data_IF_253789094515
#
_entry.id   IF_253789094515
#
_cell.length_a   1.000
_cell.length_b   1.000
_cell.length_c   1.000
_cell.angle_alpha   90.00
_cell.angle_beta   90.00
_cell.angle_gamma   90.00
#
_symmetry.space_group_name_H-M   'P 1'
#
loop_
_entity.id
_entity.type
_entity.pdbx_description
1 polymer ?
#
# COMPACT_ATOMS: atom_id res chain seq x y z
N UNK A 1 9.15 16.34 -21.30
CA UNK A 1 9.46 14.58 -20.71
C UNK A 1 8.64 14.44 -19.42
N UNK A 2 7.41 13.41 -19.65
CA UNK A 2 6.52 13.72 -18.92
C UNK A 2 6.94 12.62 -17.88
N UNK A 3 5.76 11.84 -16.83
CA UNK A 3 6.07 10.91 -15.68
C UNK A 3 6.41 9.86 -16.41
N UNK A 4 7.01 9.32 -16.03
CA UNK A 4 7.26 7.58 -16.15
C UNK A 4 5.99 6.30 -16.58
N UNK A 5 4.58 7.04 -16.46
CA UNK A 5 3.55 6.32 -16.29
C UNK A 5 3.39 5.34 -14.73
N UNK A 6 2.02 4.38 -14.57
CA UNK A 6 2.19 3.47 -13.93
C UNK A 6 3.39 2.06 -14.01
N UNK A 7 3.50 1.67 -13.45
CA UNK A 7 4.16 0.04 -13.83
C UNK A 7 3.36 -0.97 -14.38
N UNK A 8 3.66 -1.53 -15.36
CA UNK A 8 2.61 -2.89 -15.88
C UNK A 8 3.40 -3.77 -15.97
N UNK A 9 3.12 -4.94 -15.35
CA UNK A 9 3.12 -6.66 -15.74
C UNK A 9 2.48 -6.96 -15.88
N UNK A 10 2.15 -8.38 -15.85
CA UNK A 10 1.56 -9.75 -16.11
C UNK A 10 1.71 -10.56 -14.91
N UNK A 11 0.68 -10.78 -14.27
CA UNK A 11 0.56 -12.06 -12.87
C UNK A 11 0.17 -13.04 -13.28
N UNK A 12 -0.05 -14.15 -12.85
CA UNK A 12 -1.27 -15.38 -12.79
C UNK A 12 -2.29 -14.49 -11.74
N UNK A 13 -3.79 -14.96 -12.06
CA UNK A 13 -4.44 -14.64 -11.47
C UNK A 13 -4.34 -15.33 -9.70
N UNK A 14 -3.55 -16.18 -9.80
CA UNK A 14 -3.70 -17.25 -8.61
C UNK A 14 -3.06 -16.90 -7.32
N UNK A 15 -1.67 -15.75 -8.17
CA UNK A 15 -0.64 -15.61 -7.33
C UNK A 15 -1.43 -14.81 -6.27
N UNK A 16 -0.02 -14.69 -4.77
CA UNK A 16 -0.49 -14.20 -4.16
C UNK A 16 -0.26 -12.71 -4.00
N UNK A 17 -1.45 -11.80 -3.45
CA UNK A 17 -0.56 -10.44 -3.20
C UNK A 17 0.45 -9.83 -2.87
N UNK A 18 1.02 -11.00 -1.96
CA UNK A 18 2.42 -10.38 -1.23
C UNK A 18 3.56 -10.77 -2.32
N UNK A 19 3.43 -11.84 -3.28
CA UNK A 19 3.75 -11.59 -4.30
C UNK A 19 4.02 -10.81 -5.70
N UNK A 20 2.90 -10.01 -5.68
CA UNK A 20 2.71 -9.11 -6.40
C UNK A 20 3.24 -7.78 -6.17
N UNK A 21 3.15 -7.55 -4.96
CA UNK A 21 3.72 -6.28 -4.44
C UNK A 21 5.43 -6.65 -4.26
N UNK A 22 5.70 -7.54 -3.94
CA UNK A 22 7.30 -7.97 -3.80
C UNK A 22 8.17 -7.59 -5.85
N UNK A 23 7.13 -8.33 -6.55
CA UNK A 23 7.24 -8.34 -7.68
C UNK A 23 6.81 -6.12 -8.77
N UNK A 24 6.34 -5.76 -8.03
CA UNK A 24 6.00 -4.23 -8.12
C UNK A 24 7.50 -3.84 -7.69
N UNK A 25 7.93 -3.72 -6.55
CA UNK A 25 9.02 -3.33 -5.91
C UNK A 25 10.32 -3.37 -6.91
N UNK A 26 10.28 -5.10 -6.95
CA UNK A 26 11.44 -4.95 -8.22
C UNK A 26 11.78 -4.49 -9.52
N UNK A 27 10.09 -4.24 -10.01
CA UNK A 27 10.10 -3.57 -11.50
C UNK A 27 9.87 -2.11 -11.25
N UNK A 28 9.74 -1.34 -9.58
CA UNK A 28 10.07 -0.22 -9.70
C UNK A 28 11.87 0.04 -9.73
N UNK A 29 12.47 -0.46 -8.74
CA UNK A 29 13.64 -0.41 -8.56
C UNK A 29 14.37 -0.86 -10.09
N UNK A 30 14.04 -1.62 -10.66
CA UNK A 30 14.34 -1.84 -12.09
C UNK A 30 14.48 -0.99 -12.78
N UNK A 31 13.46 -0.18 -13.05
CA UNK A 31 13.06 0.97 -13.55
C UNK A 31 13.94 2.21 -13.10
N UNK A 32 14.83 2.16 -11.86
CA UNK A 32 15.74 3.36 -11.74
C UNK A 32 14.59 4.84 -11.24
N UNK A 33 13.78 4.01 -10.66
CA UNK A 33 11.97 5.03 -10.43
C UNK A 33 12.76 5.86 -8.93
N UNK A 34 11.95 7.24 -8.53
CA UNK A 34 12.66 8.08 -7.22
C UNK A 34 11.33 7.86 -6.82
N UNK A 35 10.79 8.22 -5.78
CA UNK A 35 11.87 8.18 -4.73
C UNK A 35 12.25 6.31 -4.65
N UNK A 36 13.16 6.14 -3.71
CA UNK A 36 13.90 4.36 -3.48
C UNK A 36 12.44 3.89 -2.81
N UNK A 37 11.66 3.13 -2.72
CA UNK A 37 10.41 2.48 -2.22
C UNK A 37 10.94 1.70 -0.85
N UNK A 38 12.18 0.69 -1.37
CA UNK A 38 12.43 -0.25 -0.16
C UNK A 38 12.42 -1.49 -0.90
N UNK A 39 12.17 -3.09 -0.22
CA UNK A 39 12.62 -4.09 -0.95
C UNK A 39 11.36 -4.97 0.38
N UNK A 40 10.96 -4.78 1.14
CA UNK A 40 10.24 -5.81 2.05
C UNK A 40 8.50 -5.35 1.58
N UNK A 41 8.19 -6.57 1.07
CA UNK A 41 6.49 -6.69 0.64
C UNK A 41 5.47 -6.43 1.80
N UNK A 42 6.36 -6.66 2.80
CA UNK A 42 5.29 -6.36 4.54
C UNK A 42 5.14 -4.62 4.58
N UNK A 43 6.25 -3.75 4.14
CA UNK A 43 5.81 -2.44 4.17
C UNK A 43 4.71 -1.72 3.62
N UNK A 44 3.85 -2.65 2.43
CA UNK A 44 3.59 -1.88 1.78
C UNK A 44 1.83 -2.56 1.82
N UNK A 45 1.01 -1.83 1.20
CA UNK A 45 -0.51 -2.20 1.18
C UNK A 45 -0.99 -2.12 -0.69
N UNK A 46 -1.75 -3.09 -0.92
CA UNK A 46 -2.00 -3.25 -2.11
C UNK A 46 -3.43 -2.59 -2.03
N UNK A 47 -4.23 -2.30 -2.92
CA UNK A 47 -5.92 -1.69 -3.12
C UNK A 47 -6.00 -1.41 -4.58
N UNK A 48 -7.10 -2.49 -4.74
CA UNK A 48 -7.95 -1.99 -6.14
C UNK A 48 -8.24 -0.45 -6.65
N UNK A 49 -7.97 0.21 -7.86
CA UNK A 49 -8.00 1.19 -7.85
C UNK A 49 -9.29 2.01 -8.36
N UNK A 50 -10.52 1.00 -7.46
CA UNK A 50 -11.87 1.39 -7.61
C UNK A 50 -12.15 2.03 -6.22
N UNK A 51 -12.85 3.08 -6.34
CA UNK A 51 -13.34 3.86 -5.84
C UNK A 51 -13.56 3.95 -3.69
N UNK A 52 -14.02 2.89 -3.77
CA UNK A 52 -14.60 1.96 -2.13
C UNK A 52 -13.62 0.62 -2.00
N UNK A 53 -12.82 0.17 -2.38
CA UNK A 53 -12.05 -1.15 -1.77
C UNK A 53 -10.91 -0.83 -0.86
N UNK A 54 -11.26 -1.67 0.29
CA UNK A 54 -10.42 -1.72 0.94
C UNK A 54 -8.76 -2.42 0.96
N UNK A 55 -7.89 -2.52 1.72
CA UNK A 55 -6.55 -3.30 1.25
C UNK A 55 -6.60 -4.61 1.15
N UNK A 56 -6.14 -5.11 -0.13
CA UNK A 56 -5.45 -6.59 -0.18
C UNK A 56 -4.99 -7.12 0.94
N UNK A 57 -5.61 -8.14 1.06
CA UNK A 57 -5.24 -9.26 2.10
C UNK A 57 -3.97 -9.96 1.13
N UNK A 58 -2.19 -9.91 2.12
CA UNK A 58 -1.17 -10.15 1.59
C UNK A 58 -1.10 -12.06 1.26
N UNK A 59 -2.23 -12.59 1.66
CA UNK A 59 -2.45 -14.25 1.70
C UNK A 59 -3.53 -14.01 0.77
N UNK A 60 -4.61 -13.72 -0.24
CA UNK A 60 -5.15 -13.62 -1.13
C UNK A 60 -4.73 -13.50 -2.57
N UNK A 61 -5.30 -14.32 -3.24
CA UNK A 61 -4.71 -14.34 -5.08
C UNK A 61 -5.46 -12.95 -5.49
N UNK A 62 -4.69 -12.21 -5.93
CA UNK A 62 -4.63 -10.92 -7.05
C UNK A 62 -5.64 -11.07 -7.90
N UNK A 63 -6.71 -12.35 -8.72
CA UNK A 63 -7.92 -12.07 -9.09
C UNK A 63 -9.25 -12.15 -8.17
N UNK A 64 -9.01 -12.41 -7.07
CA UNK A 64 -10.24 -12.43 -6.58
C UNK A 64 -11.06 -11.02 -6.45
N UNK A 65 -10.77 -9.94 -7.02
CA UNK A 65 -11.11 -8.56 -7.47
C UNK A 65 -11.43 -8.28 -8.22
N UNK A 66 -11.23 -9.28 -9.34
CA UNK A 66 -11.10 -9.19 -10.92
C UNK A 66 -10.99 -7.86 -11.54
N UNK A 67 -9.95 -7.12 -10.86
CA UNK A 67 -9.65 -5.69 -11.34
C UNK A 67 -8.03 -5.80 -11.75
N UNK A 68 -7.82 -4.97 -12.66
CA UNK A 68 -6.09 -4.78 -13.30
C UNK A 68 -5.19 -3.46 -13.08
N UNK A 69 -6.02 -2.76 -12.23
CA UNK A 69 -5.22 -1.50 -12.00
C UNK A 69 -5.13 -1.31 -10.33
N UNK A 70 -4.05 -1.17 -9.62
CA UNK A 70 -3.67 -0.99 -8.50
C UNK A 70 -3.20 -0.09 -7.93
N UNK A 71 -3.20 0.39 -6.31
CA UNK A 71 -2.54 1.13 -6.36
C UNK A 71 -2.01 0.93 -4.62
N UNK A 72 0.00 1.23 -4.89
CA UNK A 72 0.48 0.56 -3.97
C UNK A 72 0.90 1.66 -2.84
N UNK A 73 0.37 1.41 -1.75
CA UNK A 73 1.00 2.04 -0.42
C UNK A 73 2.13 1.84 0.46
N UNK A 74 3.01 2.58 0.50
CA UNK A 74 3.98 2.42 1.90
C UNK A 74 3.51 2.53 3.03
N UNK A 75 3.29 1.66 4.09
CA UNK A 75 2.64 2.17 5.37
C UNK A 75 3.88 2.34 6.00
N UNK A 76 3.57 3.50 6.61
CA UNK A 76 4.05 4.46 8.02
C UNK A 76 4.78 3.94 8.96
N UNK A 77 6.05 3.68 9.04
CA UNK A 77 6.66 2.88 10.44
C UNK A 77 6.34 4.03 11.70
N UNK A 78 5.50 3.48 12.48
CA UNK A 78 5.33 4.18 14.00
C UNK A 78 6.82 4.09 14.10
N UNK A 79 7.53 4.97 14.11
CA UNK A 79 8.94 4.87 15.12
C UNK A 79 8.33 4.55 16.48
N UNK A 80 8.45 3.56 17.17
CA UNK A 80 8.01 2.97 18.67
C UNK A 80 8.93 3.38 19.26
N UNK A 81 8.43 4.80 19.95
CA UNK A 81 9.32 4.79 20.61
C UNK A 81 8.79 4.02 22.30
N UNK A 82 10.00 3.79 22.78
CA UNK A 82 10.57 2.87 23.53
C UNK A 82 9.09 3.27 24.90
N UNK A 83 9.57 1.84 25.27
CA UNK A 83 8.77 0.91 26.33
C UNK A 83 7.53 1.53 26.97
N UNK A 84 6.78 0.17 26.84
CA UNK A 84 5.62 -0.12 27.86
C UNK A 84 4.52 -0.42 27.67
N UNK A 85 3.57 -1.30 27.50
CA UNK A 85 3.24 -2.40 27.82
C UNK A 85 2.06 -3.23 26.30
N UNK A 86 2.11 -4.72 27.24
CA UNK A 86 1.03 -5.76 26.32
C UNK A 86 -0.69 -5.87 27.02
N UNK A 87 -1.32 -6.46 26.63
CA UNK A 87 -2.02 -7.03 25.74
C UNK A 87 -3.23 -6.96 25.56
N UNK A 88 -3.81 -6.98 24.36
CA UNK A 88 -5.60 -7.61 24.13
C UNK A 88 -6.03 -7.76 22.83
N UNK A 89 -6.75 -8.98 22.83
CA UNK A 89 -7.02 -9.96 21.60
C UNK A 89 -8.09 -9.25 21.22
N UNK A 90 -8.10 -9.91 19.94
CA UNK A 90 -9.37 -10.21 18.53
C UNK A 90 -10.94 -8.91 19.10
N UNK A 91 -10.57 -8.28 17.59
CA UNK A 91 -11.90 -7.42 17.29
C UNK A 91 -12.29 -7.29 15.48
N UNK A 92 -13.23 -8.23 14.98
CA UNK A 92 -13.59 -7.73 13.93
C UNK A 92 -14.23 -6.11 13.47
N UNK A 93 -14.19 -5.93 12.29
CA UNK A 93 -15.21 -4.93 12.17
C UNK A 93 -14.53 -3.78 11.69
N UNK A 94 -14.62 -3.47 10.37
CA UNK A 94 -13.85 -2.35 9.40
C UNK A 94 -14.03 -1.07 10.36
N UNK A 95 -12.65 -0.02 10.47
CA UNK A 95 -12.82 1.61 10.66
C UNK A 95 -11.71 1.86 9.79
N UNK A 96 -12.28 2.68 8.74
CA UNK A 96 -12.03 3.48 7.28
C UNK A 96 -10.94 4.05 7.86
N UNK A 97 -9.62 3.94 7.02
CA UNK A 97 -8.40 4.78 6.54
C UNK A 97 -8.82 6.53 6.04
N UNK A 98 -10.30 6.41 6.28
CA UNK A 98 -10.99 7.90 6.14
C UNK A 98 -10.92 8.29 7.09
N UNK A 99 -10.80 8.34 8.26
CA UNK A 99 -10.04 8.82 9.59
C UNK A 99 -8.44 9.30 9.51
N UNK A 100 -7.78 8.40 8.55
CA UNK A 100 -6.63 8.77 8.85
C UNK A 100 -5.90 9.77 7.68
N UNK A 101 -6.84 9.55 6.68
CA UNK A 101 -6.34 10.61 5.06
C UNK A 101 -6.20 11.50 5.72
N UNK A 102 -7.52 12.57 6.86
CA UNK A 102 -7.39 13.75 7.08
C UNK A 102 -6.35 14.32 7.98
N UNK A 103 -5.76 13.46 8.83
CA UNK A 103 -4.45 14.15 9.43
C UNK A 103 -3.16 14.48 8.94
N UNK A 104 -3.14 13.82 7.73
CA UNK A 104 -1.73 13.50 6.84
C UNK A 104 -1.91 14.73 6.16
N UNK A 105 -3.25 15.75 5.45
CA UNK A 105 -3.08 16.61 4.40
C UNK A 105 -3.25 18.11 5.04
N UNK A 106 -3.17 18.18 6.23
CA UNK A 106 -3.47 19.53 7.19
C UNK A 106 -2.16 20.39 6.67
N UNK A 107 -1.78 20.75 5.00
CA UNK A 107 -1.58 21.94 4.72
C UNK A 107 -1.77 22.90 5.32
N UNK A 108 -1.13 23.31 6.19
CA UNK A 108 -0.98 24.52 6.72
C UNK A 108 -0.50 25.77 5.71
N UNK A 109 -1.80 26.34 4.92
CA UNK A 109 -1.48 27.32 3.60
C UNK A 109 -1.43 28.58 4.53
N UNK A 110 -0.13 29.13 5.15
CA UNK A 110 -0.23 30.56 5.39
C UNK A 110 -1.15 31.25 4.48
N UNK A 111 -2.34 31.86 4.90
CA UNK A 111 -2.35 33.35 4.45
C UNK A 111 -1.64 34.42 4.75
N UNK A 112 -0.94 35.24 3.80
CA UNK A 112 -0.38 36.31 4.14
C UNK A 112 -1.11 37.12 4.04
#
# INVERSE_FOLDING_TARGET
MGSPGPIRFVVSEDELVSSVIDTALRTYAHQGRLPILGSDPGDFLLYCANAESDALSPWETIGSQGARNFLLWKKQKAEEADEGSPPSAIGRKGSGWKAWINKSLNLKIPSH
#
